data_IF_201141045317
#
_entry.id   IF_201141045317
#
_cell.length_a   1.000
_cell.length_b   1.000
_cell.length_c   1.000
_cell.angle_alpha   90.00
_cell.angle_beta   90.00
_cell.angle_gamma   90.00
#
_symmetry.space_group_name_H-M   'P 1'
#
loop_
_entity.id
_entity.type
_entity.pdbx_description
1 polymer ?
#
# COMPACT_ATOMS: atom_id res chain seq x y z
N UNK A 1 -10.85 23.34 -2.58
CA UNK A 1 -9.76 24.41 -2.05
C UNK A 1 -8.39 24.30 -2.89
N UNK A 2 -8.23 25.47 -3.65
CA UNK A 2 -7.29 26.07 -4.57
C UNK A 2 -5.53 26.21 -3.84
N UNK A 3 -5.53 26.40 -2.86
CA UNK A 3 -4.56 26.07 -2.00
C UNK A 3 -3.71 25.08 -1.82
N UNK A 4 -4.03 23.67 -1.96
CA UNK A 4 -4.09 22.61 -1.83
C UNK A 4 -3.73 22.23 -0.23
N UNK A 5 -4.37 23.35 0.90
CA UNK A 5 -5.06 22.48 2.06
C UNK A 5 -6.00 22.43 2.50
N UNK A 6 -6.61 21.66 2.61
CA UNK A 6 -7.94 20.60 3.44
C UNK A 6 -7.59 21.14 4.43
N UNK A 7 -6.96 21.28 6.10
CA UNK A 7 -6.97 21.63 6.98
C UNK A 7 -8.41 22.65 7.83
N UNK A 8 -8.58 23.38 6.86
CA UNK A 8 -9.66 24.48 7.35
C UNK A 8 -11.14 23.86 6.84
N UNK A 9 -10.98 22.61 6.42
CA UNK A 9 -12.51 22.52 6.02
C UNK A 9 -12.51 20.46 6.33
N UNK A 10 -11.37 20.06 6.83
CA UNK A 10 -11.61 18.51 7.38
C UNK A 10 -10.38 19.00 8.88
N UNK A 11 -10.91 18.28 9.49
CA UNK A 11 -9.86 18.11 10.87
C UNK A 11 -9.54 16.53 10.34
N UNK A 12 -8.22 16.49 10.27
CA UNK A 12 -7.09 15.45 10.01
C UNK A 12 -6.49 15.28 11.51
N UNK A 13 -6.93 13.65 11.72
CA UNK A 13 -6.25 12.69 12.85
C UNK A 13 -5.43 11.80 11.90
N UNK A 14 -4.70 11.13 13.24
CA UNK A 14 -3.34 10.07 12.83
C UNK A 14 -4.31 9.04 13.53
N UNK A 15 -4.13 7.97 13.01
CA UNK A 15 -4.35 6.86 13.38
C UNK A 15 -3.87 5.76 13.07
N UNK A 16 -3.30 4.46 13.81
CA UNK A 16 -2.82 3.50 13.37
C UNK A 16 -3.32 2.91 11.74
N UNK A 17 -2.78 2.16 10.74
CA UNK A 17 -3.23 1.48 10.02
C UNK A 17 -4.32 0.13 10.65
N UNK A 18 -4.22 -0.49 10.86
CA UNK A 18 -4.83 -1.55 11.14
C UNK A 18 -6.16 -1.20 12.07
N UNK A 19 -5.96 -0.10 12.99
CA UNK A 19 -7.13 0.90 13.67
C UNK A 19 -7.58 1.72 12.73
N UNK A 20 -8.00 1.85 11.50
CA UNK A 20 -8.98 2.63 11.24
C UNK A 20 -10.19 2.17 10.93
N UNK A 21 -10.30 0.72 10.13
CA UNK A 21 -11.64 0.59 9.93
C UNK A 21 -12.47 0.35 11.20
N UNK A 22 -11.94 0.05 12.51
CA UNK A 22 -12.82 0.13 13.55
C UNK A 22 -13.18 1.44 13.97
N UNK A 23 -11.97 2.26 13.97
CA UNK A 23 -12.45 3.80 13.97
C UNK A 23 -13.26 4.46 13.40
N UNK A 24 -13.52 3.82 12.03
CA UNK A 24 -14.49 4.70 11.15
C UNK A 24 -15.55 3.96 11.50
N UNK A 25 -15.84 2.29 11.43
CA UNK A 25 -17.34 1.67 12.18
C UNK A 25 -17.69 2.47 13.39
N UNK A 26 -16.67 2.63 14.42
CA UNK A 26 -17.12 3.60 15.55
C UNK A 26 -17.43 4.91 15.68
N UNK A 27 -17.91 5.57 14.05
CA UNK A 27 -17.97 6.96 14.06
C UNK A 27 -17.30 8.10 14.34
N UNK A 28 -16.09 7.59 14.86
CA UNK A 28 -14.95 8.35 14.93
C UNK A 28 -13.91 9.40 13.83
N UNK A 29 -14.05 8.76 12.75
CA UNK A 29 -13.79 9.34 11.56
C UNK A 29 -14.53 8.86 10.49
N UNK A 30 -15.19 9.59 9.57
CA UNK A 30 -15.63 9.94 8.38
C UNK A 30 -14.98 9.07 7.33
N UNK A 31 -13.59 9.14 7.02
CA UNK A 31 -13.12 8.77 6.25
C UNK A 31 -11.26 8.26 6.30
N UNK A 32 -10.37 7.85 5.57
CA UNK A 32 -9.14 7.81 5.88
C UNK A 32 -8.95 7.38 4.59
N UNK A 33 -6.76 7.63 4.44
CA UNK A 33 -6.06 7.25 3.12
C UNK A 33 -5.25 6.27 3.27
N UNK A 34 -5.08 4.96 3.37
CA UNK A 34 -4.40 4.20 4.19
C UNK A 34 -4.04 3.07 2.75
N UNK A 35 -2.49 2.28 2.69
CA UNK A 35 -2.30 0.99 2.00
C UNK A 35 -3.16 0.14 2.44
N UNK A 36 -3.08 -1.08 1.62
CA UNK A 36 -4.10 -2.81 1.98
C UNK A 36 -3.16 -3.21 2.78
N UNK A 37 -4.01 -3.99 3.26
CA UNK A 37 -5.48 -4.42 2.99
C UNK A 37 -6.50 -3.91 3.87
N UNK A 38 -6.46 -2.94 4.36
CA UNK A 38 -6.93 -2.03 5.50
C UNK A 38 -8.59 -1.45 4.64
N UNK A 39 -8.44 -0.84 3.30
CA UNK A 39 -9.18 -0.73 2.76
C UNK A 39 -10.49 -1.67 2.27
N UNK A 40 -10.10 -2.82 2.06
CA UNK A 40 -10.27 -4.40 1.56
C UNK A 40 -10.90 -4.23 2.73
N UNK A 41 -10.76 -4.05 4.60
CA UNK A 41 -11.32 -4.63 5.01
C UNK A 41 -12.12 -3.99 5.73
N UNK A 42 -12.04 -2.93 5.33
CA UNK A 42 -13.49 -1.81 5.46
C UNK A 42 -14.85 -2.22 4.70
N UNK A 43 -14.50 -2.60 3.28
CA UNK A 43 -15.88 -3.04 2.10
C UNK A 43 -16.17 -4.55 2.92
N UNK A 44 -14.73 -5.37 3.46
CA UNK A 44 -15.11 -7.11 3.41
C UNK A 44 -16.43 -7.31 4.91
N UNK A 45 -15.90 -6.30 5.71
CA UNK A 45 -16.68 -6.03 7.30
C UNK A 45 -18.32 -5.15 6.71
N UNK A 46 -18.41 -4.40 5.44
CA UNK A 46 -19.55 -3.59 5.07
C UNK A 46 -19.41 -1.77 5.55
N UNK A 47 -18.74 -2.05 6.25
CA UNK A 47 -18.19 -0.51 6.82
C UNK A 47 -17.79 0.62 6.02
N UNK A 48 -17.33 0.65 5.08
CA UNK A 48 -17.26 1.85 4.45
C UNK A 48 -16.71 1.31 2.52
N UNK A 49 -16.33 1.69 1.97
CA UNK A 49 -16.53 2.08 -0.09
C UNK A 49 -15.03 2.68 0.16
N UNK A 50 -14.04 2.39 -1.24
CA UNK A 50 -13.07 3.12 -1.61
C UNK A 50 -13.72 4.38 -2.52
N UNK A 51 -13.65 5.36 -2.57
CA UNK A 51 -13.90 6.78 -3.41
C UNK A 51 -13.02 6.51 -4.05
N UNK A 52 -11.63 5.96 -3.94
CA UNK A 52 -11.06 6.46 -5.10
C UNK A 52 -9.72 5.43 -4.95
N UNK A 53 -8.60 5.07 -5.54
CA UNK A 53 -7.32 4.38 -5.80
C UNK A 53 -6.69 5.20 -5.95
N UNK A 54 -5.28 5.16 -5.73
CA UNK A 54 -3.88 5.75 -6.22
C UNK A 54 -3.76 5.18 -7.54
N UNK A 55 -3.96 3.92 -7.95
CA UNK A 55 -4.01 3.48 -9.34
C UNK A 55 -4.71 4.25 -10.47
N UNK A 56 -6.09 4.74 -9.87
CA UNK A 56 -6.99 5.85 -10.66
C UNK A 56 -6.50 6.99 -10.65
N UNK A 57 -5.85 7.50 -9.38
CA UNK A 57 -5.55 8.46 -9.57
C UNK A 57 -4.14 9.26 -10.56
N UNK A 58 -3.15 7.85 -10.00
CA UNK A 58 -1.79 8.23 -10.78
C UNK A 58 -1.11 6.73 -11.28
N UNK A 59 -1.65 6.17 -12.71
CA UNK A 59 -1.36 4.46 -13.01
C UNK A 59 0.52 4.58 -13.17
N UNK A 60 0.78 3.33 -12.19
CA UNK A 60 2.16 3.34 -11.70
C UNK A 60 2.92 3.79 -10.49
N UNK A 61 2.09 4.95 -10.12
CA UNK A 61 2.08 5.43 -9.14
C UNK A 61 3.60 4.89 -8.02
N UNK A 62 4.51 5.24 -7.34
CA UNK A 62 5.38 4.77 -6.53
C UNK A 62 4.79 5.09 -4.90
N UNK A 63 4.71 4.02 -4.33
CA UNK A 63 4.15 3.67 -2.94
C UNK A 63 5.20 3.67 -1.73
N UNK A 64 5.42 2.51 -0.94
CA UNK A 64 6.37 2.43 -0.19
C UNK A 64 7.58 2.34 -0.58
N UNK A 65 9.16 2.90 -0.17
CA UNK A 65 10.36 2.69 -0.07
C UNK A 65 11.07 2.18 1.28
N UNK A 66 12.24 1.56 0.74
CA UNK A 66 13.00 0.77 1.75
C UNK A 66 13.94 2.00 2.29
N UNK A 67 13.47 2.86 3.43
CA UNK A 67 14.70 3.63 3.63
C UNK A 67 15.28 3.47 5.24
N UNK A 68 16.67 3.76 5.42
CA UNK A 68 17.17 3.73 6.39
C UNK A 68 18.00 4.93 6.92
N UNK A 69 18.36 5.13 8.08
CA UNK A 69 19.22 6.27 8.22
C UNK A 69 20.91 6.33 8.01
N UNK A 70 21.21 7.46 7.57
CA UNK A 70 22.49 7.92 7.19
C UNK A 70 23.91 7.01 7.52
N UNK A 71 23.28 7.01 9.37
CA UNK A 71 24.42 6.73 10.00
C UNK A 71 24.65 5.05 9.76
N UNK A 72 23.37 4.51 9.65
CA UNK A 72 23.28 2.89 9.97
C UNK A 72 23.48 2.33 8.84
N UNK A 73 23.59 3.14 7.86
CA UNK A 73 23.94 2.61 6.29
C UNK A 73 25.53 2.59 6.25
N UNK A 74 26.25 3.59 6.63
CA UNK A 74 27.28 3.90 6.77
C UNK A 74 28.16 3.00 8.05
N UNK A 75 27.56 2.65 8.73
CA UNK A 75 28.37 1.27 9.70
C UNK A 75 27.78 0.38 9.83
N UNK A 76 26.54 0.11 8.55
CA UNK A 76 26.07 -1.72 8.57
C UNK A 76 26.17 -1.68 6.95
N UNK A 77 26.95 -1.31 6.00
CA UNK A 77 27.24 -1.57 4.49
C UNK A 77 27.10 -2.68 4.20
N UNK A 78 27.49 -4.09 4.63
CA UNK A 78 27.33 -5.32 4.03
C UNK A 78 25.67 -5.70 4.31
N UNK A 79 25.50 -5.30 5.71
CA UNK A 79 24.11 -5.68 6.24
C UNK A 79 23.06 -5.08 5.05
N UNK A 80 22.72 -3.73 5.14
CA UNK A 80 22.17 -2.77 4.34
C UNK A 80 22.14 -3.65 2.93
N UNK A 81 23.24 -4.13 1.95
CA UNK A 81 23.36 -4.19 0.45
C UNK A 81 22.19 -5.54 0.73
N UNK A 82 22.58 -6.64 1.96
CA UNK A 82 22.19 -7.80 2.20
C UNK A 82 20.77 -7.65 2.65
N UNK A 83 20.01 -7.05 2.74
CA UNK A 83 18.49 -6.91 3.19
C UNK A 83 18.08 -6.02 1.71
N UNK A 84 18.29 -5.30 1.05
CA UNK A 84 18.20 -4.80 0.21
C UNK A 84 18.28 -5.60 -1.18
N UNK A 85 19.02 -7.03 -1.62
CA UNK A 85 18.75 -7.89 -2.25
C UNK A 85 18.08 -8.82 -1.67
N UNK A 86 17.55 -8.99 -0.85
CA UNK A 86 16.40 -9.76 0.11
C UNK A 86 15.07 -9.39 -0.74
N UNK A 87 15.10 -7.84 -0.64
CA UNK A 87 13.75 -7.13 -0.61
C UNK A 87 13.31 -7.02 -2.39
N UNK A 88 14.58 -7.32 -3.17
CA UNK A 88 14.78 -7.51 -4.79
C UNK A 88 14.16 -8.74 -5.08
N UNK A 89 14.56 -9.60 -4.18
CA UNK A 89 14.47 -11.01 -4.39
C UNK A 89 13.19 -11.46 -4.18
N UNK A 90 12.36 -11.12 -2.73
CA UNK A 90 11.20 -11.34 -2.73
C UNK A 90 10.23 -10.80 -3.84
N UNK A 91 10.66 -9.36 -4.23
CA UNK A 91 9.60 -8.26 -5.42
C UNK A 91 9.27 -9.23 -6.67
N UNK A 92 10.78 -9.69 -6.88
CA UNK A 92 11.12 -10.88 -8.01
C UNK A 92 10.26 -11.95 -8.03
N UNK A 93 10.24 -12.65 -7.09
CA UNK A 93 9.19 -13.70 -6.71
C UNK A 93 7.81 -13.67 -6.55
N UNK A 94 7.72 -12.64 -5.67
CA UNK A 94 6.37 -12.20 -6.13
C UNK A 94 5.47 -11.78 -7.88
N UNK A 95 6.39 -11.06 -8.17
CA UNK A 95 5.73 -10.90 -10.02
C UNK A 95 5.92 -12.41 -10.70
N UNK A 96 7.00 -12.97 -10.34
CA UNK A 96 7.26 -14.26 -11.14
C UNK A 96 6.08 -15.30 -11.67
N UNK A 97 6.15 -15.51 -12.77
CA UNK A 97 5.37 -16.48 -13.36
C UNK A 97 3.87 -15.74 -13.61
N UNK A 98 3.64 -14.57 -14.01
CA UNK A 98 2.58 -13.84 -13.82
C UNK A 98 1.39 -13.66 -13.16
N UNK A 99 2.39 -13.28 -11.49
CA UNK A 99 2.51 -13.24 -10.12
C UNK A 99 1.38 -14.71 -9.45
N UNK A 100 1.82 -15.92 -10.33
CA UNK A 100 1.36 -17.52 -9.56
C UNK A 100 1.92 -17.44 -8.00
N UNK A 101 2.96 -16.72 -7.68
CA UNK A 101 3.23 -16.74 -6.06
C UNK A 101 2.72 -16.14 -5.14
N UNK A 102 1.60 -15.18 -5.56
CA UNK A 102 0.74 -14.44 -5.24
C UNK A 102 0.04 -14.93 -3.94
N UNK A 103 -0.55 -15.81 -4.26
CA UNK A 103 -1.63 -17.04 -3.20
C UNK A 103 -0.49 -17.44 -1.90
N UNK A 104 0.65 -17.99 -2.21
CA UNK A 104 1.20 -18.38 -1.22
C UNK A 104 1.70 -17.09 -0.49
N UNK A 105 2.09 -15.94 -0.61
CA UNK A 105 2.46 -14.79 -0.24
C UNK A 105 1.25 -14.35 0.35
N UNK A 106 -0.20 -14.38 0.07
CA UNK A 106 -0.99 -14.39 1.00
C UNK A 106 -1.20 -15.14 2.29
N UNK A 107 -1.21 -16.34 2.07
CA UNK A 107 -0.85 -17.13 3.16
C UNK A 107 0.37 -16.52 4.30
N UNK A 108 1.48 -16.29 3.68
CA UNK A 108 2.45 -15.76 5.06
C UNK A 108 1.61 -14.40 5.22
N UNK A 109 1.31 -13.26 4.76
CA UNK A 109 0.90 -12.54 5.26
C UNK A 109 -0.13 -12.40 6.23
N UNK A 110 -1.18 -13.21 6.09
CA UNK A 110 -1.89 -13.26 7.01
C UNK A 110 -1.90 -14.07 8.57
N UNK A 111 -0.32 -14.51 8.59
CA UNK A 111 -0.36 -14.90 9.62
C UNK A 111 -0.14 -13.84 10.80
N UNK A 112 -0.51 -13.45 12.16
CA UNK A 112 -0.50 -12.94 13.33
C UNK A 112 0.53 -12.21 13.37
N UNK A 113 2.03 -12.93 12.91
CA UNK A 113 3.36 -12.12 12.86
C UNK A 113 4.10 -11.19 12.15
N UNK A 114 2.72 -11.29 10.94
CA UNK A 114 3.29 -10.41 9.82
C UNK A 114 2.30 -8.83 9.79
N UNK A 115 1.10 -9.09 8.75
CA UNK A 115 -0.16 -8.32 8.77
C UNK A 115 -1.42 -8.91 9.55
N UNK A 116 -1.95 -9.73 9.79
CA UNK A 116 -2.75 -11.10 10.43
C UNK A 116 -4.13 -10.28 10.15
N UNK A 117 -4.02 -9.93 8.96
CA UNK A 117 -5.76 -9.88 8.26
C UNK A 117 -6.11 -10.82 7.78
N UNK A 118 -7.45 -11.09 7.50
CA UNK A 118 -8.01 -12.45 6.60
C UNK A 118 -7.20 -12.59 5.71
N UNK A 119 -6.91 -14.32 4.85
CA UNK A 119 -6.39 -14.26 3.83
C UNK A 119 -7.38 -13.67 2.87
N UNK A 120 -8.52 -13.93 2.60
CA UNK A 120 -9.19 -13.37 1.61
C UNK A 120 -9.03 -12.31 1.26
N UNK A 121 -9.08 -10.99 2.65
CA UNK A 121 -9.32 -9.89 2.40
C UNK A 121 -8.11 -8.97 1.82
N UNK A 122 -6.75 -9.87 2.19
CA UNK A 122 -5.22 -9.91 1.75
C UNK A 122 -5.29 -10.15 0.09
N UNK A 123 -5.92 -11.81 0.04
CA UNK A 123 -5.72 -11.80 -1.18
C UNK A 123 -6.56 -10.97 -2.25
N UNK A 124 -7.96 -10.27 -2.07
CA UNK A 124 -8.52 -9.54 -2.71
C UNK A 124 -7.74 -8.17 -3.65
N UNK A 125 -6.54 -7.53 -2.70
CA UNK A 125 -5.99 -6.64 -3.44
C UNK A 125 -4.35 -7.15 -4.42
N UNK A 126 -3.80 -8.06 -3.43
CA UNK A 126 -2.90 -9.19 -3.69
C UNK A 126 -3.08 -9.54 -4.86
N UNK A 127 -3.66 -10.45 -5.68
CA UNK A 127 -4.22 -11.62 -6.29
C UNK A 127 -4.41 -10.48 -7.66
N UNK A 128 -4.64 -9.55 -7.64
CA UNK A 128 -5.14 -8.85 -8.92
C UNK A 128 -6.40 -8.21 -9.33
N UNK A 129 -7.16 -8.35 -8.09
CA UNK A 129 -8.45 -8.32 -7.89
C UNK A 129 -9.02 -6.63 -7.31
N UNK A 130 -9.83 -6.06 -6.86
CA UNK A 130 -10.29 -4.98 -6.00
C UNK A 130 -11.66 -4.66 -5.59
N UNK A 131 -12.20 -4.95 -4.80
CA UNK A 131 -13.63 -4.74 -4.84
C UNK A 131 -13.90 -3.37 -3.89
N UNK A 132 -14.62 -2.67 -5.05
CA UNK A 132 -15.42 -1.68 -4.85
C UNK A 132 -16.46 -1.02 -3.89
N UNK A 133 -17.24 -2.28 -3.85
CA UNK A 133 -18.41 -2.30 -2.83
C UNK A 133 -18.67 -3.52 -2.67
N UNK A 134 -19.36 -4.20 -1.56
CA UNK A 134 -19.32 -5.57 -1.31
C UNK A 134 -20.22 -6.32 -2.51
N UNK A 135 -19.56 -7.15 -3.24
CA UNK A 135 -20.20 -7.89 -4.31
C UNK A 135 -19.88 -6.80 -5.29
N UNK A 136 -19.03 -5.85 -5.99
CA UNK A 136 -18.46 -5.26 -7.09
C UNK A 136 -16.95 -5.43 -7.00
N UNK A 137 -16.73 -6.83 -7.38
CA UNK A 137 -14.90 -6.94 -7.13
C UNK A 137 -14.50 -6.91 -8.80
N UNK A 138 -13.33 -6.12 -8.79
CA UNK A 138 -13.10 -5.91 -10.47
C UNK A 138 -11.76 -6.42 -10.52
N UNK A 139 -11.31 -6.61 -11.67
CA UNK A 139 -10.41 -7.18 -12.17
C UNK A 139 -9.19 -6.41 -12.20
N UNK A 140 -8.16 -5.73 -11.44
CA UNK A 140 -7.49 -4.86 -11.75
C UNK A 140 -5.90 -5.65 -11.46
N UNK A 141 -5.19 -6.45 -12.41
CA UNK A 141 -4.28 -6.86 -12.37
C UNK A 141 -2.73 -6.65 -11.78
N UNK A 142 -2.70 -4.87 -12.04
CA UNK A 142 -1.82 -4.35 -12.00
C UNK A 142 -1.86 -3.38 -10.87
N UNK A 143 -2.49 -3.54 -9.79
CA UNK A 143 -2.91 -3.21 -8.59
C UNK A 143 -1.88 -2.59 -7.92
N UNK A 144 -1.06 -4.02 -7.42
CA UNK A 144 -0.09 -4.31 -6.96
C UNK A 144 1.41 -4.35 -8.17
N UNK A 145 2.41 -3.81 -8.15
CA UNK A 145 3.47 -4.37 -8.67
C UNK A 145 4.71 -4.25 -8.26
N UNK A 146 5.32 -5.48 -7.86
CA UNK A 146 6.44 -5.60 -7.00
C UNK A 146 7.66 -5.27 -7.88
N UNK A 147 7.51 -5.82 -8.76
CA UNK A 147 9.22 -6.25 -10.01
C UNK A 147 9.61 -5.39 -10.84
N UNK A 148 8.05 -5.88 -11.60
CA UNK A 148 7.68 -5.56 -13.35
C UNK A 148 8.13 -3.98 -13.45
N UNK A 149 8.38 -4.03 -14.48
CA UNK A 149 8.46 -2.49 -15.18
C UNK A 149 9.68 -1.43 -14.25
N UNK A 150 10.39 -2.47 -13.85
CA UNK A 150 11.44 -1.75 -13.17
C UNK A 150 10.56 -1.32 -11.52
N UNK A 151 9.84 -1.47 -10.93
CA UNK A 151 8.87 -1.38 -9.86
C UNK A 151 9.64 -0.71 -8.19
N UNK A 152 11.18 -1.59 -8.55
CA UNK A 152 11.56 -1.72 -7.20
C UNK A 152 12.72 -0.68 -7.25
N UNK A 153 13.45 0.18 -8.57
CA UNK A 153 14.33 1.37 -8.89
C UNK A 153 13.40 2.35 -8.25
N UNK A 154 14.07 3.00 -7.29
CA UNK A 154 13.88 4.43 -6.89
C UNK A 154 14.08 5.46 -7.64
N UNK A 155 13.12 6.19 -8.33
CA UNK A 155 13.40 7.14 -9.50
C UNK A 155 13.32 8.51 -8.97
N UNK A 156 14.64 9.36 -9.73
CA UNK A 156 14.34 10.57 -8.78
C UNK A 156 13.22 11.28 -9.52
N UNK A 157 12.56 10.99 -10.42
CA UNK A 157 11.21 11.64 -10.72
C UNK A 157 10.18 11.78 -10.00
N UNK A 158 10.15 10.44 -8.70
CA UNK A 158 9.32 10.12 -8.09
C UNK A 158 8.88 10.87 -6.59
N UNK A 159 10.42 11.37 -6.42
CA UNK A 159 10.74 12.04 -5.83
C UNK A 159 10.74 13.28 -5.63
N UNK A 160 10.80 13.96 -7.03
CA UNK A 160 11.00 15.02 -7.17
C UNK A 160 9.19 16.13 -7.47
N UNK A 161 8.49 14.48 -8.23
CA UNK A 161 7.68 14.57 -7.76
C UNK A 161 6.29 15.57 -6.43
N UNK A 162 6.84 14.50 -5.69
CA UNK A 162 6.26 14.59 -4.34
C UNK A 162 6.68 15.96 -3.95
N UNK A 163 8.11 16.35 -3.74
CA UNK A 163 8.47 17.45 -3.23
C UNK A 163 7.75 18.83 -3.97
N UNK A 164 7.46 18.54 -5.12
CA UNK A 164 6.67 19.82 -5.91
C UNK A 164 5.05 19.99 -5.40
N UNK A 165 4.85 18.56 -5.38
CA UNK A 165 3.59 18.65 -4.66
C UNK A 165 3.33 19.50 -3.26
N UNK A 166 3.96 18.56 -2.54
CA UNK A 166 4.21 19.22 -1.04
C UNK A 166 4.58 21.21 -0.68
N UNK A 167 5.11 21.48 -1.84
CA UNK A 167 5.65 22.57 -1.68
C UNK A 167 4.24 23.31 -2.85
N UNK A 168 3.61 23.28 -2.95
CA UNK A 168 2.03 23.73 -3.86
C UNK A 168 1.01 24.41 -2.22
#
# INVERSE_FOLDING_TARGET
DTSGQIDAQALLSVTPPPQMPATMEAGTIYGYCVGEPWNQQAVFKGIGVPVITDYEIWKNNPEKVFGVSKAWAEENPNTHIRVVKAMIRAAMWLDANNNANRPEAVKILAKSSYVGADADVIANSMTGTFEYEKGDKREVPDFNVFFRHNATYPYYSDAIWYLTQMRR
#
